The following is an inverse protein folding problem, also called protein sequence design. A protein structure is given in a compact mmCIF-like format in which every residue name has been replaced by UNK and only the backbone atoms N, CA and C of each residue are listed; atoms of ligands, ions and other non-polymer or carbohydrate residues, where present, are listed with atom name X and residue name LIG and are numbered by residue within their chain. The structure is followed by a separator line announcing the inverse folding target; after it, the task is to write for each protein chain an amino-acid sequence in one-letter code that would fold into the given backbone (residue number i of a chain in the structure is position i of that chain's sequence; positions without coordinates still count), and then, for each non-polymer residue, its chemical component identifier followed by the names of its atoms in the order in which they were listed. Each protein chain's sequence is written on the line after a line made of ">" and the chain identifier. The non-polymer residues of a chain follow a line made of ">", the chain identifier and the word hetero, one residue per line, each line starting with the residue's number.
data_IF_237066598824
#
_entry.id   IF_237066598824
#
_cell.length_a   1.000
_cell.length_b   1.000
_cell.length_c   1.000
_cell.angle_alpha   90.00
_cell.angle_beta   90.00
_cell.angle_gamma   90.00
#
_symmetry.space_group_name_H-M   'P 1'
#
loop_
_entity.id
_entity.type
_entity.pdbx_description
1 polymer ?
#
# COMPACT_ATOMS: atom_id res chain seq x y z
N UNK A 1 -20.35 -7.88 -6.67
CA UNK A 1 -19.91 -6.93 -7.37
C UNK A 1 -20.24 -5.44 -7.04
N UNK A 2 -20.67 -5.08 -6.31
CA UNK A 2 -20.30 -3.99 -5.64
C UNK A 2 -19.46 -3.42 -4.69
N UNK A 3 -19.17 -4.13 -3.87
CA UNK A 3 -18.42 -3.81 -3.01
C UNK A 3 -17.07 -3.60 -4.20
N UNK A 4 -16.26 -4.18 -4.43
CA UNK A 4 -15.30 -3.67 -5.80
C UNK A 4 -15.14 -2.94 -6.24
N UNK A 5 -16.65 -2.36 -6.42
CA UNK A 5 -16.38 -0.73 -6.91
C UNK A 5 -16.03 0.05 -6.44
N UNK A 6 -16.59 -0.22 -4.92
CA UNK A 6 -15.95 1.17 -4.19
C UNK A 6 -14.74 1.43 -3.83
N UNK A 7 -13.87 -0.11 -3.40
CA UNK A 7 -12.32 -0.15 -3.92
C UNK A 7 -12.09 0.13 -4.67
N UNK A 8 -12.64 -0.27 -6.03
CA UNK A 8 -11.68 0.63 -7.13
C UNK A 8 -11.30 1.73 -7.43
N UNK A 9 -13.04 2.48 -7.22
CA UNK A 9 -13.01 3.87 -6.52
C UNK A 9 -12.08 4.74 -6.13
N UNK A 10 -11.91 3.91 -4.77
CA UNK A 10 -11.15 4.56 -3.77
C UNK A 10 -9.63 4.39 -4.45
N UNK A 11 -9.32 2.87 -4.81
CA UNK A 11 -7.41 2.96 -5.37
C UNK A 11 -7.16 3.85 -6.75
N UNK A 12 -8.98 4.62 -7.34
CA UNK A 12 -8.71 5.35 -8.58
C UNK A 12 -8.08 6.74 -7.80
N UNK A 13 -8.75 6.86 -6.85
CA UNK A 13 -8.70 8.52 -6.33
C UNK A 13 -7.27 8.53 -5.31
N UNK A 14 -6.96 7.62 -4.58
CA UNK A 14 -5.59 7.62 -4.05
C UNK A 14 -4.48 7.61 -4.84
N UNK A 15 -4.58 7.03 -6.04
CA UNK A 15 -3.80 6.58 -7.19
C UNK A 15 -3.82 7.70 -7.78
N UNK A 16 -4.51 8.73 -8.29
CA UNK A 16 -4.45 10.15 -8.75
C UNK A 16 -3.85 11.18 -7.94
N UNK A 17 -3.96 11.31 -6.35
CA UNK A 17 -3.30 11.87 -5.40
C UNK A 17 -1.77 11.21 -5.38
N UNK A 18 -1.81 10.10 -5.44
CA UNK A 18 0.35 9.72 -6.05
C UNK A 18 1.02 10.57 -7.09
N UNK A 19 0.25 10.19 -7.92
CA UNK A 19 0.48 10.62 -9.37
C UNK A 19 0.71 12.10 -9.50
N UNK A 20 -0.22 13.28 -8.73
CA UNK A 20 0.02 14.20 -8.54
C UNK A 20 1.11 14.94 -7.46
N UNK A 21 1.31 13.92 -6.80
CA UNK A 21 2.50 14.13 -5.72
C UNK A 21 3.38 14.18 -6.28
N UNK A 22 3.80 12.93 -7.10
CA UNK A 22 5.20 12.19 -7.67
C UNK A 22 5.23 13.99 -9.16
N UNK A 23 4.10 14.27 -9.68
CA UNK A 23 4.53 15.27 -10.68
C UNK A 23 4.82 16.40 -9.92
N UNK A 24 4.55 16.87 -8.64
CA UNK A 24 5.17 18.16 -7.81
C UNK A 24 6.13 18.21 -7.05
N UNK A 25 6.63 16.80 -6.77
CA UNK A 25 7.55 16.38 -5.47
C UNK A 25 8.91 16.13 -6.80
N UNK A 26 9.07 15.86 -8.13
CA UNK A 26 9.47 15.47 -8.93
C UNK A 26 10.54 14.26 -7.67
N UNK A 27 11.71 14.26 -8.18
CA UNK A 27 13.03 13.36 -7.86
C UNK A 27 12.61 12.92 -6.28
N UNK A 28 11.99 13.82 -5.85
CA UNK A 28 11.53 13.58 -4.17
C UNK A 28 10.36 12.69 -3.85
N UNK A 29 9.63 12.50 -5.27
CA UNK A 29 8.58 11.76 -4.73
C UNK A 29 9.35 10.38 -4.52
N UNK A 30 8.67 8.76 -4.37
CA UNK A 30 8.79 7.72 -4.32
C UNK A 30 9.27 7.33 -4.87
N UNK A 31 8.84 7.25 -6.12
CA UNK A 31 9.74 6.16 -7.26
C UNK A 31 10.63 6.64 -7.65
N UNK A 32 10.92 8.23 -8.05
CA UNK A 32 12.35 9.01 -7.96
C UNK A 32 13.36 8.75 -6.57
N UNK A 33 13.23 8.99 -5.68
CA UNK A 33 13.77 8.80 -4.50
C UNK A 33 14.87 7.21 -4.75
N UNK A 34 13.84 6.43 -5.07
CA UNK A 34 14.41 4.80 -5.29
C UNK A 34 15.23 5.08 -6.32
N UNK A 35 15.05 5.72 -7.52
CA UNK A 35 15.73 5.88 -8.59
C UNK A 35 17.02 5.82 -8.99
N UNK A 36 18.23 5.38 -9.38
CA UNK A 36 19.79 5.18 -9.23
C UNK A 36 20.01 6.72 -9.59
N UNK A 37 21.10 7.13 -9.45
CA UNK A 37 21.32 8.59 -9.23
C UNK A 37 22.18 8.68 -10.49
N UNK A 38 22.84 7.31 -11.00
CA UNK A 38 23.46 6.93 -12.49
C UNK A 38 22.33 6.94 -13.75
N UNK A 39 21.24 6.43 -13.47
CA UNK A 39 19.89 6.75 -14.67
C UNK A 39 20.30 7.77 -15.38
N UNK A 40 20.08 7.53 -17.21
CA UNK A 40 19.91 8.76 -17.43
C UNK A 40 18.54 9.29 -17.85
N UNK A 41 17.98 10.42 -17.94
CA UNK A 41 17.25 11.64 -18.12
C UNK A 41 16.01 10.68 -16.98
N UNK A 42 16.19 10.54 -15.63
CA UNK A 42 15.28 10.13 -14.37
C UNK A 42 14.22 11.02 -14.49
N UNK A 43 14.21 12.09 -14.59
CA UNK A 43 13.24 13.36 -14.93
C UNK A 43 12.09 12.28 -15.99
N UNK A 44 12.24 12.03 -16.94
CA UNK A 44 11.32 11.32 -17.65
C UNK A 44 10.81 10.12 -17.49
N UNK A 45 11.63 9.32 -16.61
CA UNK A 45 11.23 8.07 -15.92
C UNK A 45 9.73 8.19 -14.58
N UNK A 46 10.54 9.30 -14.42
CA UNK A 46 9.31 10.19 -13.22
C UNK A 46 7.98 10.28 -13.40
N UNK A 47 8.50 11.26 -14.56
CA UNK A 47 7.37 12.05 -14.86
C UNK A 47 6.12 11.11 -16.02
N UNK A 48 7.13 10.16 -17.07
CA UNK A 48 6.49 9.13 -17.74
C UNK A 48 5.67 8.01 -16.76
N UNK A 49 6.44 8.21 -15.60
CA UNK A 49 5.32 6.74 -14.63
C UNK A 49 4.23 7.58 -13.95
N UNK A 50 4.23 8.45 -13.80
CA UNK A 50 3.50 9.76 -12.82
C UNK A 50 2.11 9.89 -13.92
N UNK A 51 2.82 10.03 -15.17
CA UNK A 51 1.48 10.05 -16.35
C UNK A 51 0.30 9.19 -16.82
N UNK A 52 1.29 7.88 -16.65
CA UNK A 52 0.92 6.44 -16.68
C UNK A 52 0.06 5.92 -15.36
N UNK A 53 0.45 6.20 -14.42
CA UNK A 53 -0.65 6.52 -13.19
C UNK A 53 -1.68 7.09 -12.99
N UNK A 54 -1.68 8.47 -13.85
CA UNK A 54 -2.87 9.08 -13.77
C UNK A 54 -3.19 8.50 -14.83
N UNK A 55 -3.19 8.42 -15.69
CA UNK A 55 -3.71 7.49 -16.85
C UNK A 55 -4.64 6.57 -16.44
N UNK A 56 -3.80 5.62 -15.72
CA UNK A 56 -4.21 4.66 -15.55
C UNK A 56 -5.62 4.24 -14.45
N UNK A 57 -5.03 5.82 -13.47
CA UNK A 57 -6.18 6.18 -12.52
C UNK A 57 -7.54 6.46 -12.70
N UNK A 58 -7.31 7.27 -14.01
CA UNK A 58 -8.60 7.79 -14.77
C UNK A 58 -9.33 6.61 -15.27
N UNK A 59 -9.15 5.60 -15.61
CA UNK A 59 -8.60 4.74 -16.51
C UNK A 59 -9.89 3.36 -15.51
N UNK A 60 -9.49 3.46 -14.38
CA UNK A 60 -9.89 2.46 -13.64
C UNK A 60 -11.33 2.98 -14.01
N UNK A 61 -12.01 3.99 -13.72
CA UNK A 61 -13.64 4.92 -14.13
C UNK A 61 -14.17 3.91 -15.02
N UNK A 62 -13.61 3.55 -16.05
CA UNK A 62 -14.16 3.39 -17.32
C UNK A 62 -14.37 1.24 -17.53
N UNK A 63 -15.06 1.18 -17.46
CA UNK A 63 -15.00 -0.53 -17.60
C UNK A 63 -14.63 -0.78 -18.81
N UNK A 64 -14.13 -0.04 -20.10
CA UNK A 64 -12.93 -0.85 -21.05
C UNK A 64 -11.88 -1.13 -20.50
N UNK A 65 -10.92 -0.20 -20.11
CA UNK A 65 -10.05 -0.07 -19.56
C UNK A 65 -9.23 -0.65 -18.15
N UNK A 66 -10.35 -0.50 -17.57
CA UNK A 66 -10.21 -1.34 -16.02
C UNK A 66 -9.45 -2.07 -15.98
N UNK A 67 -9.52 -3.03 -16.73
CA UNK A 67 -8.00 -4.31 -17.19
C UNK A 67 -6.92 -3.88 -16.82
N UNK A 68 -6.67 -2.76 -18.10
CA UNK A 68 -5.49 -2.14 -18.60
C UNK A 68 -4.76 -1.53 -18.07
N UNK A 69 -5.56 -0.81 -16.81
CA UNK A 69 -5.58 0.35 -16.05
C UNK A 69 -4.74 -0.70 -14.71
N UNK A 70 -5.61 -1.41 -13.97
CA UNK A 70 -4.97 -2.15 -12.91
C UNK A 70 -3.97 -2.90 -13.47
N UNK A 71 -2.93 -3.68 -14.61
CA UNK A 71 -1.87 -4.01 -15.05
C UNK A 71 -0.88 -3.05 -14.79
N UNK A 72 -1.36 -1.72 -15.21
CA UNK A 72 -0.55 -0.13 -15.11
C UNK A 72 -0.11 -0.22 -13.93
N UNK A 73 -0.97 0.18 -13.13
CA UNK A 73 -0.89 0.50 -11.37
C UNK A 73 0.03 -1.04 -10.72
N UNK A 74 -0.20 -1.69 -11.06
CA UNK A 74 0.67 -2.97 -11.22
C UNK A 74 2.31 -2.83 -11.27
N UNK A 75 2.32 -2.76 -12.81
CA UNK A 75 3.67 -2.69 -13.32
C UNK A 75 4.36 -1.77 -12.63
N UNK A 76 3.76 -0.42 -12.25
CA UNK A 76 4.24 0.84 -11.58
C UNK A 76 4.74 0.16 -10.12
N UNK A 77 4.14 -0.22 -9.71
CA UNK A 77 4.58 -0.49 -7.82
C UNK A 77 5.79 -2.00 -8.12
N UNK A 78 5.50 -2.83 -9.07
CA UNK A 78 7.24 -3.45 -9.26
C UNK A 78 8.08 -3.05 -10.24
N UNK A 79 7.93 -1.74 -10.51
CA UNK A 79 8.73 -0.58 -11.26
C UNK A 79 9.45 -0.83 -9.62
N UNK A 80 8.71 0.10 -9.03
CA UNK A 80 9.11 0.84 -7.53
C UNK A 80 9.87 -0.10 -7.05
N UNK A 81 9.06 -1.50 -6.47
CA UNK A 81 9.92 -2.25 -5.53
C UNK A 81 11.17 -2.96 -6.15
N UNK A 82 11.41 -2.83 -7.16
CA UNK A 82 12.94 -3.15 -8.50
C UNK A 82 13.36 -2.35 -8.10
N UNK A 83 13.61 -0.85 -8.01
CA UNK A 83 14.25 0.30 -7.90
C UNK A 83 14.83 0.01 -6.02
N UNK A 84 14.08 -0.66 -5.29
CA UNK A 84 14.43 -0.36 -3.75
C UNK A 84 15.39 -1.61 -3.92
N UNK A 85 15.81 -2.49 -4.45
CA UNK A 85 16.53 -3.73 -4.20
C UNK A 85 18.02 -3.13 -3.91
N UNK A 86 18.76 -2.50 -4.73
CA UNK A 86 19.87 -2.31 -4.59
C UNK A 86 20.24 -1.10 -3.12
N UNK A 87 19.35 -0.45 -2.64
CA UNK A 87 19.32 -0.10 -1.35
C UNK A 87 19.34 -1.20 -0.19
N UNK A 88 18.56 -1.89 -0.40
CA UNK A 88 18.36 -3.47 0.48
C UNK A 88 19.82 -4.32 0.12
N UNK A 89 20.42 -4.29 -0.83
CA UNK A 89 21.77 -5.08 -0.74
C UNK A 89 22.58 -4.31 -0.60
N UNK A 90 22.64 -3.27 -0.55
CA UNK A 90 24.23 -2.45 0.26
C UNK A 90 23.77 -2.48 1.43
N UNK A 91 22.77 -2.55 2.11
CA UNK A 91 22.23 -2.20 3.67
C UNK A 91 20.87 -3.62 4.33
N UNK A 92 21.50 -4.69 4.10
CA UNK A 92 20.31 -5.48 4.40
C UNK A 92 19.91 -6.06 5.57
N UNK A 93 20.72 -4.97 6.63
CA UNK A 93 20.22 -5.48 7.76
C UNK A 93 19.54 -4.10 8.69
N UNK A 94 19.48 -3.27 7.73
CA UNK A 94 18.88 -1.22 7.94
C UNK A 94 16.83 -1.97 7.53
N UNK A 95 16.11 -1.47 8.84
CA UNK A 95 14.80 -1.64 8.59
C UNK A 95 14.68 -0.24 7.65
N UNK A 96 15.57 0.71 7.57
CA UNK A 96 14.88 1.83 6.50
C UNK A 96 15.47 1.49 5.33
N UNK A 97 16.23 0.48 4.85
CA UNK A 97 16.78 0.05 3.20
C UNK A 97 15.49 -0.77 2.84
N UNK A 98 14.38 -1.34 3.53
CA UNK A 98 13.14 -2.69 3.30
C UNK A 98 11.72 -1.71 3.20
N UNK A 99 12.06 -0.44 3.87
CA UNK A 99 10.88 0.29 3.89
C UNK A 99 10.31 0.52 2.73
N UNK A 100 10.66 1.18 1.98
CA UNK A 100 10.17 1.54 0.53
C UNK A 100 10.02 0.51 -0.78
N UNK A 101 10.86 -0.91 -0.18
CA UNK A 101 10.18 -2.13 -0.83
C UNK A 101 8.63 -2.52 -0.78
N UNK A 102 8.89 -2.68 1.20
CA UNK A 102 7.78 -3.32 1.78
C UNK A 102 6.34 -2.35 1.06
N UNK A 103 6.40 -1.41 1.62
CA UNK A 103 5.29 -0.22 0.57
C UNK A 103 5.06 -0.12 -0.66
N UNK A 104 5.69 -0.26 -1.75
CA UNK A 104 5.94 -1.18 -3.36
C UNK A 104 4.98 -2.18 -3.42
N UNK A 105 5.42 -3.34 -2.21
CA UNK A 105 4.75 -4.69 -2.68
C UNK A 105 3.14 -4.43 -2.20
N UNK A 106 3.37 -3.72 -0.43
CA UNK A 106 1.66 -3.35 0.05
C UNK A 106 0.60 -2.80 -1.09
N UNK A 107 1.12 -1.64 -1.55
CA UNK A 107 0.88 -1.29 -2.91
C UNK A 107 0.06 -1.73 -3.60
N UNK A 108 1.43 -2.39 -4.28
CA UNK A 108 0.94 -3.67 -5.38
C UNK A 108 -0.59 -4.59 -5.29
N UNK A 109 -0.29 -5.08 -3.70
CA UNK A 109 -1.47 -6.50 -3.74
C UNK A 109 -2.55 -5.81 -3.96
N UNK A 110 -3.13 -4.41 -4.41
CA UNK A 110 -4.22 -3.68 -4.44
C UNK A 110 -4.69 -3.89 -5.84
N UNK A 111 -4.02 -3.54 -6.93
CA UNK A 111 -4.21 -3.39 -8.42
C UNK A 111 -3.87 -5.03 -9.00
N UNK A 112 -2.84 -5.28 -8.45
CA UNK A 112 -2.89 -6.93 -8.51
C UNK A 112 -4.16 -7.68 -8.64
N UNK A 113 -4.82 -7.75 -7.17
CA UNK A 113 -6.11 -8.55 -6.60
C UNK A 113 -6.92 -8.16 -7.69
N UNK A 114 -7.33 -6.97 -8.14
CA UNK A 114 -7.96 -6.38 -8.95
C UNK A 114 -8.11 -6.80 -10.19
N UNK A 115 -6.59 -6.73 -10.84
CA UNK A 115 -6.21 -7.41 -12.24
C UNK A 115 -6.55 -8.67 -12.13
N UNK A 116 -6.18 -9.32 -11.51
CA UNK A 116 -6.56 -10.99 -11.20
C UNK A 116 -8.60 -11.46 -11.47
N UNK A 117 -9.17 -10.64 -10.70
CA UNK A 117 -9.86 -10.43 -10.22
C UNK A 117 -11.06 -9.83 -11.51
N UNK A 118 -10.47 -9.02 -12.43
CA UNK A 118 -11.23 -8.67 -13.75
C UNK A 118 -10.82 -9.47 -14.92
N UNK A 119 -9.71 -10.11 -14.92
CA UNK A 119 -9.10 -10.65 -15.60
C UNK A 119 -10.25 -12.24 -16.24
N UNK A 120 -10.64 -11.89 -17.12
CA UNK A 120 -11.60 -13.30 -17.53
C UNK A 120 -12.01 -14.63 -17.04
N UNK A 121 -12.92 -15.06 -17.24
CA UNK A 121 -12.76 -16.68 -16.63
C UNK A 121 -12.75 -17.66 -17.54
N UNK A 122 -11.53 -18.06 -18.23
CA UNK A 122 -10.89 -19.28 -19.25
C UNK A 122 -11.47 -20.36 -18.34
N UNK A 123 -12.24 -21.45 -18.68
CA UNK A 123 -12.72 -22.92 -18.36
C UNK A 123 -10.89 -23.31 -17.59
N UNK A 124 -10.68 -23.80 -16.67
CA UNK A 124 -9.79 -24.37 -15.98
C UNK A 124 -9.27 -22.97 -14.93
N UNK A 125 -8.98 -21.90 -15.45
CA UNK A 125 -8.31 -21.06 -14.63
C UNK A 125 -8.64 -20.92 -13.21
N UNK A 126 -9.83 -21.42 -12.97
CA UNK A 126 -10.16 -20.93 -11.54
C UNK A 126 -8.69 -21.33 -9.82
N UNK A 127 -8.19 -22.39 -10.24
CA UNK A 127 -7.00 -22.75 -9.27
C UNK A 127 -6.05 -21.55 -9.21
N UNK A 128 -5.35 -21.84 -10.75
CA UNK A 128 -4.24 -19.93 -10.94
C UNK A 128 -4.50 -18.73 -10.43
N UNK A 129 -5.80 -18.43 -10.69
CA UNK A 129 -6.31 -17.51 -9.60
C UNK A 129 -6.35 -17.66 -8.45
N UNK A 130 -6.95 -18.19 -8.50
CA UNK A 130 -7.35 -18.67 -6.80
C UNK A 130 -5.54 -18.04 -6.48
N UNK A 131 -4.73 -19.15 -6.38
CA UNK A 131 -3.25 -19.09 -6.11
C UNK A 131 -2.60 -17.50 -6.61
N UNK A 132 -3.09 -16.63 -7.68
CA UNK A 132 -2.40 -15.77 -7.89
C UNK A 132 -2.72 -14.53 -6.47
N UNK A 133 -4.31 -14.40 -6.01
CA UNK A 133 -4.78 -14.21 -5.31
C UNK A 133 -4.18 -14.17 -4.32
N UNK A 134 -3.91 -15.92 -3.67
CA UNK A 134 -3.29 -15.87 -2.39
C UNK A 134 -1.89 -15.43 -2.34
N UNK A 135 -1.15 -15.74 -3.40
CA UNK A 135 0.39 -14.72 -3.34
C UNK A 135 0.14 -13.30 -2.75
N UNK A 136 -0.58 -12.17 -3.49
CA UNK A 136 -1.00 -11.02 -2.60
C UNK A 136 -1.52 -10.91 -1.68
N UNK A 137 -1.78 -11.97 -1.32
CA UNK A 137 -2.16 -12.05 0.27
C UNK A 137 -1.11 -12.25 1.28
N UNK A 138 -0.49 -13.20 0.85
CA UNK A 138 0.55 -13.66 1.31
C UNK A 138 2.09 -11.97 1.75
N UNK A 139 2.10 -11.88 0.02
CA UNK A 139 3.22 -11.04 0.05
C UNK A 139 2.75 -9.33 0.81
N UNK A 140 1.41 -9.60 1.06
CA UNK A 140 0.80 -7.86 1.73
C UNK A 140 0.71 -8.46 3.14
N UNK A 141 0.40 -9.74 3.97
CA UNK A 141 0.54 -10.04 5.64
C UNK A 141 2.04 -9.92 5.74
N UNK A 142 2.96 -10.22 5.14
CA UNK A 142 4.10 -10.07 5.53
C UNK A 142 5.08 -9.00 5.57
N UNK A 143 4.31 -7.66 4.73
CA UNK A 143 4.90 -6.27 4.69
C UNK A 143 4.26 -6.02 5.98
N UNK A 144 3.10 -6.32 6.54
CA UNK A 144 2.12 -5.65 7.54
C UNK A 144 2.93 -6.55 8.64
N UNK A 145 3.54 -7.78 8.88
CA UNK A 145 4.55 -8.45 9.78
C UNK A 145 5.84 -7.39 9.87
N UNK A 146 6.13 -6.94 8.53
CA UNK A 146 7.79 -6.08 8.63
C UNK A 146 7.02 -4.84 9.27
N UNK A 147 5.86 -3.77 9.23
CA UNK A 147 5.84 -2.53 9.90
C UNK A 147 5.32 -2.73 11.40
N UNK A 148 5.41 -4.03 11.95
CA UNK A 148 4.85 -4.14 12.49
C UNK A 148 6.00 -3.81 13.40
N UNK A 149 7.19 -5.22 13.18
CA UNK A 149 8.42 -5.20 13.70
C UNK A 149 8.87 -3.50 13.53
N UNK A 150 8.90 -2.66 12.80
CA UNK A 150 9.55 -1.80 11.99
C UNK A 150 8.82 -0.41 13.86
N UNK A 151 7.36 -0.64 13.96
CA UNK A 151 6.87 -0.24 14.80
C UNK A 151 7.44 -0.54 16.46
N UNK A 152 7.85 -1.69 16.78
CA UNK A 152 9.01 -1.72 18.17
C UNK A 152 10.26 -1.25 17.81
N UNK A 153 10.80 -1.43 16.78
CA UNK A 153 12.08 -0.78 16.24
C UNK A 153 12.61 0.50 16.28
N UNK A 154 11.28 1.28 16.28
CA UNK A 154 11.67 2.40 16.10
C UNK A 154 10.28 2.90 16.62
N UNK A 155 10.17 2.90 18.14
CA UNK A 155 8.55 2.64 19.36
C UNK A 155 8.63 4.44 19.89
N UNK A 156 9.99 4.65 19.65
CA UNK A 156 9.78 6.65 20.02
C UNK A 156 9.57 7.27 19.11
N UNK A 157 10.13 7.11 17.73
CA UNK A 157 9.89 7.98 16.51
C UNK A 157 7.97 7.46 16.25
N UNK A 158 8.31 6.54 16.42
CA UNK A 158 6.17 5.87 16.23
C UNK A 158 5.63 6.68 17.27
N UNK A 159 5.64 6.68 18.79
CA UNK A 159 5.53 6.84 19.45
C UNK A 159 4.98 8.56 19.57
N UNK A 160 5.87 9.47 18.68
CA UNK A 160 5.56 11.37 18.41
C UNK A 160 5.05 10.83 17.26
N UNK A 161 4.44 10.08 16.06
CA UNK A 161 3.52 10.51 15.43
C UNK A 161 2.35 10.38 16.12
N UNK A 162 2.26 9.68 16.99
CA UNK A 162 0.65 9.47 17.84
C UNK A 162 -0.10 10.90 17.61
N UNK A 163 -1.10 10.86 17.83
CA UNK A 163 -1.76 12.63 18.41
C UNK A 163 -1.62 12.58 19.47
N UNK A 164 -0.84 14.02 20.30
CA UNK A 164 -0.90 14.13 21.20
C UNK A 164 -2.11 14.38 22.40
N UNK A 165 -2.89 14.34 22.03
CA UNK A 165 -4.30 14.07 22.38
C UNK A 165 -4.70 12.76 23.04
N UNK A 166 -3.76 11.84 22.46
CA UNK A 166 -4.17 10.50 23.01
C UNK A 166 -2.73 10.33 23.90
N UNK A 167 -3.09 10.00 25.32
CA UNK A 167 -2.75 9.28 26.64
C UNK A 167 -1.77 8.23 26.43
N UNK A 168 -0.22 8.02 26.90
CA UNK A 168 -0.02 6.86 26.50
C UNK A 168 0.94 6.65 24.78
N UNK A 169 1.02 7.41 24.45
CA UNK A 169 1.75 7.30 22.78
C UNK A 169 2.72 5.88 22.50
N UNK A 170 3.60 5.75 23.50
CA UNK A 170 4.51 4.57 22.99
C UNK A 170 3.61 3.27 23.31
N UNK A 171 2.62 3.32 24.37
CA UNK A 171 1.55 2.01 24.24
C UNK A 171 1.28 2.04 22.92
N UNK A 172 0.64 3.11 22.47
CA UNK A 172 0.21 3.06 21.20
C UNK A 172 0.92 2.60 20.13
N UNK A 173 2.25 3.02 19.96
CA UNK A 173 2.74 2.64 19.13
C UNK A 173 3.27 1.15 19.22
N UNK A 174 3.59 0.50 20.60
CA UNK A 174 3.43 -0.51 20.74
C UNK A 174 1.83 -1.54 20.09
N UNK A 175 0.98 -1.27 20.37
CA UNK A 175 -0.24 -1.39 20.45
C UNK A 175 -0.15 -2.09 18.49
N UNK A 176 -0.22 -0.73 18.25
CA UNK A 176 -0.15 -0.40 16.66
C UNK A 176 0.82 -1.30 16.17
N UNK A 177 1.94 -1.96 16.76
CA UNK A 177 2.83 -2.75 15.79
C UNK A 177 2.16 -4.11 16.34
N UNK A 178 1.69 -4.85 17.25
CA UNK A 178 1.10 -5.68 17.47
C UNK A 178 -0.22 -6.08 16.57
N UNK A 179 -0.90 -5.04 16.38
CA UNK A 179 -2.16 -5.20 15.41
C UNK A 179 -1.58 -5.51 14.14
N UNK A 180 -0.59 -4.86 13.60
CA UNK A 180 -0.16 -5.22 12.22
C UNK A 180 0.39 -6.58 12.07
N UNK A 181 1.24 -6.90 13.57
CA UNK A 181 1.58 -8.08 13.19
C UNK A 181 0.74 -9.25 13.10
N UNK A 182 -0.27 -9.19 14.08
CA UNK A 182 -1.59 -10.03 14.43
C UNK A 182 -2.10 -9.90 12.89
N UNK A 183 -2.44 -9.22 12.11
CA UNK A 183 -3.35 -8.71 11.13
C UNK A 183 -2.48 -9.31 9.68
N UNK A 184 -0.79 -9.58 9.95
CA UNK A 184 -0.38 -10.12 8.87
C UNK A 184 0.22 -11.83 8.90
N UNK A 185 -0.14 -12.15 10.45
CA UNK A 185 0.23 -13.52 10.59
C UNK A 185 -1.33 -13.98 9.72
N UNK A 186 -2.46 -13.71 10.41
CA UNK A 186 -3.63 -13.94 10.78
C UNK A 186 -4.03 -14.07 8.90
N UNK A 187 -4.08 -13.38 8.15
CA UNK A 187 -3.45 -13.20 6.47
C UNK A 187 -2.72 -14.13 6.15
N UNK A 188 -1.64 -14.35 6.54
CA UNK A 188 -0.79 -15.42 5.99
C UNK A 188 -0.87 -16.83 6.59
N UNK A 189 -1.42 -16.67 7.87
CA UNK A 189 -2.08 -18.79 8.38
C UNK A 189 -3.27 -18.59 7.95
N UNK A 190 -4.59 -17.80 7.04
CA UNK A 190 -5.33 -17.75 7.11
C UNK A 190 -6.91 -18.21 8.09
N UNK A 191 -5.77 -17.35 9.31
CA UNK A 191 -7.01 -17.37 10.73
C UNK A 191 -7.88 -16.21 10.85
N UNK A 192 -8.75 -16.61 10.06
CA UNK A 192 -9.62 -14.97 10.40
C UNK A 192 -9.01 -14.26 9.20
N UNK A 193 -8.89 -14.47 8.31
CA UNK A 193 -8.25 -13.35 7.36
C UNK A 193 -9.10 -12.36 6.82
N UNK A 194 -10.03 -12.00 6.73
CA UNK A 194 -11.19 -11.51 6.30
C UNK A 194 -11.05 -10.01 7.26
N UNK A 195 -11.24 -10.33 9.08
CA UNK A 195 -11.34 -9.96 10.08
C UNK A 195 -9.74 -8.80 10.10
N UNK A 196 -9.16 -9.41 10.16
CA UNK A 196 -7.36 -9.24 10.04
C UNK A 196 -7.20 -8.34 8.99
N UNK A 197 -7.53 -8.64 7.50
CA UNK A 197 -7.17 -7.65 6.72
C UNK A 197 -8.51 -6.74 7.01
N UNK A 198 -9.46 -6.64 7.39
CA UNK A 198 -10.56 -5.36 7.80
C UNK A 198 -10.21 -4.08 8.54
N UNK A 199 -9.33 -4.87 9.85
CA UNK A 199 -8.35 -4.07 11.11
C UNK A 199 -7.68 -3.90 10.56
N UNK A 200 -6.40 -4.64 9.89
CA UNK A 200 -5.67 -3.91 9.22
C UNK A 200 -5.77 -2.40 8.27
N UNK A 201 -6.70 -2.58 7.09
CA UNK A 201 -6.83 -1.73 6.45
C UNK A 201 -7.64 0.13 6.98
N UNK A 202 -8.52 -0.94 8.01
CA UNK A 202 -8.83 0.09 9.29
C UNK A 202 -8.04 1.39 9.95
N UNK A 203 -6.70 0.64 10.55
CA UNK A 203 -5.64 1.10 11.25
C UNK A 203 -4.94 1.44 10.28
N UNK A 204 -4.62 1.39 8.80
CA UNK A 204 -3.94 2.27 7.78
C UNK A 204 -4.85 3.54 7.93
N UNK A 205 -6.23 3.25 7.48
CA UNK A 205 -6.92 4.27 7.05
C UNK A 205 -6.77 5.62 8.20
N UNK A 206 -7.17 4.83 9.55
CA UNK A 206 -7.03 6.04 10.49
C UNK A 206 -5.81 6.29 10.68
N UNK A 207 -4.26 6.13 10.33
CA UNK A 207 -2.87 6.56 10.28
C UNK A 207 -2.79 7.79 9.08
N UNK A 208 -3.48 7.34 8.02
CA UNK A 208 -3.95 8.76 6.95
C UNK A 208 -5.04 10.14 7.90
N UNK A 209 -5.94 9.68 8.58
CA UNK A 209 -6.88 10.53 9.04
C UNK A 209 -6.71 11.63 10.39
N UNK A 210 -5.44 10.47 11.28
CA UNK A 210 -5.56 10.90 12.58
C UNK A 210 -4.07 11.30 12.43
N UNK A 211 -2.92 10.78 11.42
CA UNK A 211 -1.58 11.45 12.05
C UNK A 211 -1.17 12.09 10.82
N UNK A 212 -1.39 11.57 9.51
CA UNK A 212 -1.13 12.72 8.52
C UNK A 212 -1.85 13.85 7.87
N UNK A 213 -2.69 13.69 8.27
CA UNK A 213 -3.98 15.06 7.24
C UNK A 213 -3.77 16.24 8.74
N UNK A 214 -3.75 15.54 10.36
CA UNK A 214 -3.82 16.58 11.22
C UNK A 214 -2.44 17.29 11.32
N UNK A 215 -1.20 16.79 10.96
CA UNK A 215 -0.33 16.88 10.67
C UNK A 215 -0.20 18.32 9.79
N UNK A 216 -0.86 18.64 8.94
CA UNK A 216 -0.59 19.73 7.82
C UNK A 216 -0.94 20.94 8.50
N UNK A 217 -1.83 21.07 9.75
CA UNK A 217 -2.83 21.93 10.02
C UNK A 217 -1.39 22.21 11.53
N UNK A 218 -0.94 21.38 11.90
CA UNK A 218 0.06 22.28 13.40
C UNK A 218 1.32 22.42 12.96
N UNK A 219 1.53 23.68 13.74
CA UNK A 219 2.54 24.62 13.70
C UNK A 219 3.10 24.43 15.32
N UNK A 220 4.41 24.71 14.96
CA UNK A 220 5.83 24.17 14.14
C UNK A 220 5.30 22.97 13.62
N UNK A 221 5.59 22.49 11.85
CA UNK A 221 5.71 21.31 11.62
C UNK A 221 6.64 20.09 12.28
N UNK A 222 5.54 19.04 12.28
CA UNK A 222 5.66 17.89 13.57
C UNK A 222 7.50 17.62 13.13
N UNK A 223 8.70 17.27 14.16
CA UNK A 223 9.73 16.79 13.93
C UNK A 223 9.74 15.52 12.75
N UNK A 224 9.23 14.79 13.10
CA UNK A 224 8.95 13.62 12.59
C UNK A 224 8.43 13.61 10.86
N UNK A 225 7.94 14.86 10.59
CA UNK A 225 7.69 15.05 9.16
C UNK A 225 8.85 15.76 8.76
N UNK A 226 9.64 15.42 8.57
CA UNK A 226 10.94 15.66 7.67
C UNK A 226 10.51 16.97 6.63
N UNK A 227 10.16 16.75 5.96
CA UNK A 227 9.66 18.20 4.92
C UNK A 227 8.10 18.08 3.94
N UNK A 228 8.22 19.14 3.90
CA UNK A 228 6.68 19.66 3.36
C UNK A 228 6.49 18.26 2.26
N UNK A 229 7.44 17.97 1.08
CA UNK A 229 7.22 16.99 0.46
C UNK A 229 6.65 15.49 0.83
N UNK A 230 7.74 15.35 1.80
CA UNK A 230 8.09 14.09 2.78
C UNK A 230 6.47 13.84 2.95
N UNK A 231 5.96 14.78 3.64
CA UNK A 231 4.78 14.97 4.21
C UNK A 231 3.86 14.57 3.20
N UNK A 232 3.29 15.11 2.62
CA UNK A 232 2.65 15.02 1.23
C UNK A 232 2.97 13.33 0.76
N UNK A 233 3.81 13.00 0.76
CA UNK A 233 4.23 11.54 -0.37
C UNK A 233 3.28 10.19 1.05
N UNK A 234 4.21 11.00 2.15
CA UNK A 234 4.13 9.65 2.85
C UNK A 234 2.21 9.83 3.31
N UNK A 235 1.50 10.70 3.36
CA UNK A 235 0.10 11.02 3.47
C UNK A 235 -0.72 10.01 2.20
N UNK A 236 -0.10 10.56 0.99
CA UNK A 236 -0.92 9.93 0.08
C UNK A 236 -0.17 8.40 0.02
N UNK A 237 0.84 7.78 -0.32
CA UNK A 237 1.15 6.56 0.59
C UNK A 237 0.41 5.82 0.99
N UNK A 238 0.08 6.60 2.46
CA UNK A 238 -1.16 5.85 3.85
C UNK A 238 -1.91 5.73 2.84
N UNK A 239 -2.59 6.50 1.95
CA UNK A 239 -3.87 6.13 1.42
C UNK A 239 -3.99 5.11 0.51
N UNK A 240 -2.77 4.83 -0.06
CA UNK A 240 -2.68 4.15 -1.36
C UNK A 240 -2.81 2.94 -0.58
N UNK A 241 -1.65 2.38 0.58
CA UNK A 241 -1.57 1.26 1.20
C UNK A 241 -3.23 0.85 1.39
N UNK A 242 -3.81 2.03 2.52
CA UNK A 242 -5.33 1.49 3.38
C UNK A 242 -5.82 0.99 1.86
N UNK A 243 -6.29 1.44 0.78
CA UNK A 243 -7.21 1.62 -0.19
C UNK A 243 -6.29 -0.44 -0.83
N UNK A 244 -5.34 -0.50 -0.82
CA UNK A 244 -4.67 -2.16 -0.70
C UNK A 244 -5.55 -2.90 0.25
N UNK A 245 -5.22 -2.47 1.11
CA UNK A 245 -5.43 -2.86 2.20
C UNK A 245 -7.34 -3.46 2.07
N UNK A 246 -7.99 -2.95 1.79
CA UNK A 246 -9.67 -2.84 1.86
C UNK A 246 -9.78 -3.61 0.69
N UNK A 247 -8.72 -3.75 -0.70
CA UNK A 247 -8.90 -4.63 -1.41
C UNK A 247 -8.73 -6.29 -1.32
N UNK A 248 -7.73 -6.18 -0.41
CA UNK A 248 -7.16 -7.28 0.28
C UNK A 248 -8.69 -8.05 0.96
N UNK A 249 -8.83 -7.36 1.47
CA UNK A 249 -9.95 -7.03 2.95
C UNK A 249 -11.08 -8.04 1.55
N UNK A 250 -11.48 -7.59 0.63
CA UNK A 250 -12.37 -7.79 -0.39
C UNK A 250 -12.63 -8.67 -0.99
N UNK A 251 -11.12 -8.91 -0.67
CA UNK A 251 -10.80 -10.58 -1.75
C UNK A 251 -10.90 -11.81 -0.54
N UNK A 252 -11.20 -11.69 0.12
CA UNK A 252 -11.13 -12.47 1.51
C UNK A 252 -13.00 -13.07 1.45
N UNK A 253 -13.82 -12.10 1.36
CA UNK A 253 -15.38 -12.47 1.26
C UNK A 253 -15.40 -13.46 0.05
N UNK A 254 -14.45 -14.09 -1.20
CA UNK A 254 -15.36 -14.84 -2.24
C UNK A 254 -14.78 -15.94 -1.78
N UNK A 255 -13.87 -16.46 -0.71
CA UNK A 255 -13.62 -18.41 -0.44
C UNK A 255 -14.62 -18.64 0.31
N UNK A 256 -15.35 -17.73 1.18
CA UNK A 256 -16.09 -17.98 2.34
C UNK A 256 -18.07 -18.71 1.20
N UNK A 257 -18.16 -17.90 0.32
CA UNK A 257 -19.37 -18.83 -0.63
C UNK A 257 -19.16 -19.94 -0.96
N UNK A 258 -18.08 -20.32 -2.07
CA UNK A 258 -17.78 -21.41 -2.50
C UNK A 258 -17.41 -22.96 -1.57
N UNK A 259 -16.96 -22.50 -0.35
CA UNK A 259 -17.16 -23.71 1.03
C UNK A 259 -18.62 -24.16 1.20
N UNK A 260 -19.19 -23.04 1.27
CA UNK A 260 -20.92 -23.55 1.53
C UNK A 260 -21.91 -23.82 0.68
N UNK A 261 -21.17 -24.09 -0.72
CA UNK A 261 -22.19 -24.53 -1.92
C UNK A 261 -21.76 -26.45 -2.42
N UNK A 262 -20.58 -26.17 -1.96
CA UNK A 262 -19.23 -27.53 -1.51
C UNK A 262 -19.39 -28.64 -0.66
N UNK A 263 -20.11 -27.74 0.40
CA UNK A 263 -21.11 -29.01 1.34
C UNK A 263 -22.30 -28.93 1.42
#
# INVERSE_FOLDING_TARGET
>A
MRMLKVEQGLLAVVSVGLAIVTVTCGDSALLGHSLPAWLPAREVWVYGCALAVLAASVGLCFSRTTLASALTISAYHVLWAVTCIPNIVSKPLSIGAWYGFCEAVTALAGPWILYVLLRGQSPGSGVQRAGAIRVAQVLFGLTCVFYGWSHFAYADYTAGMVPAWLPHQLEFAYFTGFGHIAAGVGIIVGILPRLAAILEATMMSLFGLLVWLPSFFTQPRPAWAASPQFQWSEFVLTLVLAASAWIVAASTFRRGHRRVEAS
#
